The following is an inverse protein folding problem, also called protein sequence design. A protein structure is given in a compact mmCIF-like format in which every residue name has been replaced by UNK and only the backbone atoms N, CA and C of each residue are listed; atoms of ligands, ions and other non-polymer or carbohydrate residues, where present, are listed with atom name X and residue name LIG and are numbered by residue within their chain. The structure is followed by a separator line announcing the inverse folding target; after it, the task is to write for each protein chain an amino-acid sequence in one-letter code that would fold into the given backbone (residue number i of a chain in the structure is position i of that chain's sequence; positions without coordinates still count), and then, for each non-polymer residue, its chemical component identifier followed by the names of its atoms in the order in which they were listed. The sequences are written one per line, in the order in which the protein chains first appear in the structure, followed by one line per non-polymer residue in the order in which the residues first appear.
data_IF_921917746545
#
_entry.id   IF_921917746545
#
_cell.length_a   1.000
_cell.length_b   1.000
_cell.length_c   1.000
_cell.angle_alpha   90.00
_cell.angle_beta   90.00
_cell.angle_gamma   90.00
#
_symmetry.space_group_name_H-M   'P 1'
#
loop_
_entity.id
_entity.type
_entity.pdbx_description
1 polymer ?
#
# COMPACT_ATOMS: atom_id res chain seq x y z
N UNK A 1 40.85 0.73 4.95
CA UNK A 1 40.72 0.58 3.86
C UNK A 1 38.83 0.91 4.10
N UNK A 2 38.31 1.35 3.13
CA UNK A 2 36.61 1.66 3.60
C UNK A 2 35.78 0.67 2.60
N UNK A 3 34.69 0.13 2.97
CA UNK A 3 33.91 -0.54 2.24
C UNK A 3 33.49 -0.36 0.78
N UNK A 4 33.56 -1.62 -0.02
CA UNK A 4 33.78 -1.63 -1.16
C UNK A 4 32.60 -0.49 -2.09
N UNK A 5 32.90 0.92 -3.18
CA UNK A 5 31.97 1.12 -3.46
C UNK A 5 30.42 1.20 -3.45
N UNK A 6 29.95 -0.28 -3.80
CA UNK A 6 28.72 -0.87 -3.83
C UNK A 6 28.31 -0.12 -2.30
N UNK A 7 28.78 -1.00 -1.06
CA UNK A 7 28.20 -0.60 0.36
C UNK A 7 27.95 0.73 0.93
N UNK A 8 29.20 1.63 0.51
CA UNK A 8 28.77 3.27 0.32
C UNK A 8 27.68 3.99 0.19
N UNK A 9 27.37 3.56 -1.66
CA UNK A 9 26.11 3.69 -2.03
C UNK A 9 24.71 3.24 -1.18
N UNK A 10 24.70 1.62 -0.83
CA UNK A 10 23.43 1.43 -0.35
C UNK A 10 23.19 1.92 1.19
N UNK A 11 24.08 2.27 1.47
CA UNK A 11 24.39 3.08 3.07
C UNK A 11 23.72 4.81 3.17
N UNK A 12 24.30 5.38 1.83
CA UNK A 12 23.64 6.84 1.67
C UNK A 12 22.12 6.35 0.97
N UNK A 13 21.50 5.21 0.23
CA UNK A 13 20.19 5.20 0.04
C UNK A 13 19.66 5.24 0.84
N UNK A 14 19.77 4.29 2.13
CA UNK A 14 19.12 3.88 2.98
C UNK A 14 18.63 4.98 3.98
N UNK A 15 20.04 5.50 4.44
CA UNK A 15 19.90 7.18 4.94
C UNK A 15 18.83 7.73 4.60
N UNK A 16 18.62 7.72 2.79
CA UNK A 16 17.48 9.06 2.79
C UNK A 16 16.10 7.79 3.01
N UNK A 17 16.37 6.79 2.65
CA UNK A 17 14.99 6.12 2.75
C UNK A 17 14.51 6.12 4.07
N UNK A 18 15.13 6.04 5.06
CA UNK A 18 14.93 6.59 6.51
C UNK A 18 13.96 7.30 7.21
N UNK A 19 15.46 8.41 6.66
CA UNK A 19 14.89 10.33 6.75
C UNK A 19 13.42 10.37 5.86
N UNK A 20 12.90 10.04 4.82
CA UNK A 20 12.15 10.05 3.86
C UNK A 20 10.51 9.11 4.42
N UNK A 21 10.94 8.10 5.28
CA UNK A 21 9.93 7.65 5.87
C UNK A 21 9.86 7.63 7.21
N UNK A 22 10.17 8.48 7.51
CA UNK A 22 10.48 8.89 9.49
C UNK A 22 10.59 7.08 10.32
N UNK A 23 11.65 6.63 9.78
CA UNK A 23 12.24 5.47 10.23
C UNK A 23 11.01 4.33 9.88
N UNK A 24 9.96 4.43 9.46
CA UNK A 24 9.21 2.88 9.14
C UNK A 24 9.86 2.29 7.63
N UNK A 25 10.91 2.66 7.17
CA UNK A 25 11.53 1.66 6.25
C UNK A 25 12.93 2.20 6.35
N UNK A 26 13.61 1.25 6.95
CA UNK A 26 15.04 1.03 7.34
C UNK A 26 15.98 1.15 6.47
N UNK A 27 15.61 0.21 5.36
CA UNK A 27 16.48 -0.72 4.49
C UNK A 27 15.62 -0.46 3.26
N UNK A 28 15.75 0.11 1.57
CA UNK A 28 15.82 0.32 0.73
C UNK A 28 16.53 -1.20 -0.13
N UNK A 29 18.18 -0.94 0.14
CA UNK A 29 18.76 -1.89 -0.78
C UNK A 29 19.69 -2.61 0.72
N UNK A 30 19.04 -4.02 0.55
CA UNK A 30 19.88 -4.81 1.35
C UNK A 30 21.15 -5.18 1.13
N UNK A 31 22.01 -5.22 1.96
CA UNK A 31 23.80 -5.60 1.44
C UNK A 31 24.09 -6.77 0.57
N UNK A 32 24.79 -6.20 -0.69
CA UNK A 32 25.19 -6.41 -2.02
C UNK A 32 24.03 -6.48 -3.18
N UNK A 33 23.07 -5.38 -2.55
CA UNK A 33 22.23 -5.59 -3.72
C UNK A 33 22.13 -4.34 -4.98
N UNK A 34 23.62 -4.08 -4.71
CA UNK A 34 24.43 -3.02 -5.52
C UNK A 34 25.79 -4.35 -6.34
N UNK A 35 25.56 -4.63 -7.63
CA UNK A 35 26.66 -5.64 -8.13
C UNK A 35 27.74 -4.32 -8.95
N UNK A 36 28.92 -5.29 -9.09
CA UNK A 36 29.95 -4.38 -10.15
C UNK A 36 29.49 -3.91 -11.09
N UNK A 37 28.56 -4.63 -11.71
CA UNK A 37 28.07 -4.26 -13.38
C UNK A 37 26.41 -3.48 -12.63
N UNK A 38 25.80 -2.87 -11.63
CA UNK A 38 25.09 -1.96 -11.60
C UNK A 38 25.71 -0.89 -11.93
N UNK A 39 24.70 -0.40 -13.04
CA UNK A 39 24.74 0.78 -13.83
C UNK A 39 24.09 2.04 -13.08
N UNK A 40 23.06 1.70 -12.65
CA UNK A 40 21.64 3.02 -12.03
C UNK A 40 21.15 2.33 -11.14
N UNK A 41 21.11 2.85 -9.89
CA UNK A 41 19.49 2.62 -8.98
C UNK A 41 18.41 3.52 -8.99
N UNK A 42 17.10 3.58 -9.33
CA UNK A 42 16.08 4.08 -8.99
C UNK A 42 15.39 3.69 -7.65
N UNK A 43 15.46 4.52 -6.97
CA UNK A 43 14.51 4.46 -5.53
C UNK A 43 14.02 5.84 -5.36
N UNK A 44 12.66 4.76 -4.84
CA UNK A 44 11.40 5.81 -4.44
C UNK A 44 10.51 5.25 -2.94
N UNK A 45 10.64 6.23 -2.15
CA UNK A 45 9.82 5.99 -1.00
C UNK A 45 8.79 7.23 -0.87
N UNK A 46 7.81 6.75 -0.07
CA UNK A 46 6.17 7.29 0.12
C UNK A 46 5.88 7.13 1.60
N UNK A 47 5.82 8.08 1.98
CA UNK A 47 5.19 8.24 3.45
C UNK A 47 3.36 8.82 3.84
N UNK A 48 3.02 8.67 4.89
CA UNK A 48 1.80 8.34 4.56
C UNK A 48 1.18 8.62 6.50
N UNK A 49 1.04 9.88 7.11
CA UNK A 49 0.24 9.71 7.83
C UNK A 49 -0.64 10.35 7.91
N UNK A 50 -2.42 9.77 8.39
CA UNK A 50 -3.05 10.65 8.18
C UNK A 50 -4.05 10.39 9.51
N UNK A 51 -4.54 11.47 10.34
CA UNK A 51 -5.53 11.76 11.57
C UNK A 51 -6.67 11.30 11.31
N UNK A 52 -7.44 10.42 11.22
CA UNK A 52 -8.93 10.49 10.90
C UNK A 52 -9.70 11.44 11.70
N UNK A 53 -10.69 12.10 10.81
CA UNK A 53 -11.19 13.71 10.71
C UNK A 53 -12.07 13.63 12.22
N UNK A 54 -12.59 12.38 12.21
CA UNK A 54 -13.26 11.59 13.85
C UNK A 54 -12.61 10.82 14.23
N UNK A 55 -11.47 10.99 15.23
CA UNK A 55 -10.52 9.85 15.56
C UNK A 55 -11.32 8.59 16.51
N UNK A 56 -11.02 7.54 16.82
CA UNK A 56 -11.78 6.35 17.73
C UNK A 56 -11.14 6.90 19.18
N UNK A 57 -12.26 6.87 19.94
CA UNK A 57 -11.43 6.55 21.32
C UNK A 57 -10.74 4.70 21.63
N UNK A 58 -9.86 5.02 21.88
CA UNK A 58 -9.15 3.90 22.77
C UNK A 58 -9.72 3.46 23.68
N UNK A 59 -10.05 4.01 24.67
CA UNK A 59 -10.84 2.94 25.77
C UNK A 59 -12.33 2.59 25.19
N UNK A 60 -12.97 2.86 23.86
CA UNK A 60 -13.77 1.88 23.61
C UNK A 60 -13.38 0.61 22.36
N UNK A 61 -12.43 0.85 22.73
CA UNK A 61 -11.40 -0.44 21.76
C UNK A 61 -11.44 -1.68 22.63
N UNK A 62 -12.32 -3.15 22.16
CA UNK A 62 -12.45 -4.22 22.76
C UNK A 62 -12.11 -5.30 21.42
N UNK A 63 -11.94 -6.10 21.71
CA UNK A 63 -11.39 -7.94 21.61
C UNK A 63 -12.62 -7.76 20.99
N UNK A 64 -12.35 -9.07 19.57
CA UNK A 64 -13.93 -9.48 19.15
C UNK A 64 -13.45 -10.53 18.41
N UNK A 65 -14.41 -10.76 17.46
CA UNK A 65 -13.93 -12.28 16.83
C UNK A 65 -13.76 -11.86 15.31
N UNK A 66 -12.71 -12.17 14.95
CA UNK A 66 -12.20 -12.27 13.36
C UNK A 66 -12.37 -13.58 12.56
N UNK A 67 -13.14 -13.94 11.48
CA UNK A 67 -13.45 -14.80 10.82
C UNK A 67 -12.14 -14.56 9.79
N UNK A 68 -11.30 -15.81 9.81
CA UNK A 68 -10.21 -16.30 8.73
C UNK A 68 -10.64 -16.76 7.55
N UNK A 69 -9.83 -16.80 6.32
CA UNK A 69 -10.63 -17.45 5.04
C UNK A 69 -10.50 -18.65 5.01
N UNK A 70 -9.82 -19.35 6.10
CA UNK A 70 -9.57 -20.69 6.27
C UNK A 70 -11.06 -21.24 7.12
N UNK A 71 -11.79 -20.31 7.07
CA UNK A 71 -12.63 -20.60 8.59
C UNK A 71 -12.54 -20.34 10.09
N UNK A 72 -11.15 -20.73 9.91
CA UNK A 72 -10.61 -19.91 11.57
C UNK A 72 -10.72 -19.08 12.08
N UNK A 73 -10.58 -18.76 13.37
CA UNK A 73 -11.08 -17.77 14.25
C UNK A 73 -9.98 -17.36 14.98
N UNK A 74 -10.04 -15.76 15.19
CA UNK A 74 -9.19 -15.19 15.93
C UNK A 74 -9.63 -14.02 16.78
N UNK A 75 -9.56 -13.72 17.78
CA UNK A 75 -9.77 -12.35 18.64
C UNK A 75 -8.88 -11.44 18.22
N UNK A 76 -8.96 -10.13 17.82
CA UNK A 76 -8.04 -9.10 17.39
C UNK A 76 -8.92 -7.79 18.33
N UNK A 77 -8.68 -6.66 18.42
CA UNK A 77 -8.82 -5.40 18.68
C UNK A 77 -9.73 -5.01 17.99
N UNK A 78 -11.20 -4.27 18.16
CA UNK A 78 -11.92 -3.65 17.32
C UNK A 78 -12.50 -2.45 18.13
N UNK A 79 -11.68 -0.74 17.19
CA UNK A 79 -12.02 0.38 17.20
C UNK A 79 -13.97 0.22 17.01
N UNK A 80 -14.27 1.28 17.52
CA UNK A 80 -16.04 1.30 17.28
C UNK A 80 -16.23 3.00 18.09
N UNK A 81 -17.21 3.21 17.10
CA UNK A 81 -18.04 4.88 17.70
C UNK A 81 -19.43 4.41 17.69
N UNK A 82 -20.21 5.56 18.45
CA UNK A 82 -21.36 5.53 17.97
C UNK A 82 -22.41 6.92 16.91
N UNK A 83 -20.87 7.49 16.86
CA UNK A 83 -21.55 8.52 15.91
C UNK A 83 -21.80 7.91 14.64
N UNK A 84 -22.89 8.88 14.01
CA UNK A 84 -22.81 8.41 12.27
C UNK A 84 -21.97 7.99 11.56
N UNK A 85 -21.59 7.37 10.38
CA UNK A 85 -20.54 6.86 9.68
C UNK A 85 -21.33 7.18 7.77
N UNK A 86 -20.50 7.18 7.40
CA UNK A 86 -20.53 6.96 6.06
C UNK A 86 -20.42 6.02 5.21
N UNK A 87 -21.82 5.43 5.09
CA UNK A 87 -21.91 4.31 4.93
C UNK A 87 -22.86 3.56 3.59
N UNK A 88 -22.14 2.91 2.85
CA UNK A 88 -23.61 2.35 1.96
C UNK A 88 -23.81 0.93 1.93
N UNK A 89 -25.03 0.34 1.88
CA UNK A 89 -24.87 -1.01 1.68
C UNK A 89 -25.60 -1.13 0.05
N UNK A 90 -24.60 -1.74 -0.34
CA UNK A 90 -24.65 -2.44 -2.30
C UNK A 90 -25.14 -3.40 -1.69
N UNK A 91 -25.92 -4.35 -3.13
CA UNK A 91 -26.17 -5.53 -3.21
C UNK A 91 -25.14 -6.61 -2.49
N UNK A 92 -24.12 -6.83 -3.08
CA UNK A 92 -22.73 -7.69 -2.93
C UNK A 92 -22.27 -7.46 -1.61
N UNK A 93 -22.29 -6.35 -0.89
CA UNK A 93 -21.15 -5.49 -0.01
C UNK A 93 -21.57 -4.14 0.50
N UNK A 94 -21.03 -4.23 1.68
CA UNK A 94 -21.08 -2.86 2.14
C UNK A 94 -19.91 -1.71 2.21
N UNK A 95 -19.91 -0.74 1.55
CA UNK A 95 -19.19 0.40 1.32
C UNK A 95 -19.06 1.01 2.83
N UNK A 96 -17.40 1.91 3.19
CA UNK A 96 -17.20 2.91 4.05
C UNK A 96 -16.40 3.77 3.80
N UNK A 97 -16.80 4.93 4.44
CA UNK A 97 -15.92 6.09 3.63
C UNK A 97 -15.82 7.03 5.13
N UNK A 98 -14.32 6.92 5.22
CA UNK A 98 -13.58 7.41 6.52
C UNK A 98 -12.95 8.57 6.10
N UNK A 99 -13.09 9.68 6.45
CA UNK A 99 -12.46 10.72 6.48
C UNK A 99 -11.27 11.07 6.88
N UNK A 100 -10.06 11.66 6.45
CA UNK A 100 -9.08 11.95 7.54
C UNK A 100 -8.61 13.70 7.57
N UNK A 101 -8.70 14.01 8.88
CA UNK A 101 -8.21 15.73 8.55
C UNK A 101 -7.29 16.28 7.55
N UNK A 102 -8.12 17.26 7.09
CA UNK A 102 -7.05 17.77 6.03
C UNK A 102 -6.99 19.19 6.32
N UNK A 103 -6.14 20.31 6.48
CA UNK A 103 -5.35 21.73 6.48
C UNK A 103 -6.39 22.10 5.26
N UNK A 104 -6.34 21.36 3.88
CA UNK A 104 -6.60 22.31 2.57
C UNK A 104 -7.92 21.66 2.73
N UNK A 105 -9.15 23.12 3.06
CA UNK A 105 -10.38 22.16 2.57
C UNK A 105 -10.84 21.90 1.14
N UNK A 106 -9.88 22.38 0.00
CA UNK A 106 -10.06 21.83 -1.31
C UNK A 106 -9.85 20.19 -1.48
N UNK A 107 -9.06 20.17 -0.67
CA UNK A 107 -8.41 18.88 -0.84
C UNK A 107 -9.41 17.48 0.42
N UNK A 108 -9.63 16.12 -0.26
CA UNK A 108 -9.92 15.28 0.65
C UNK A 108 -9.26 13.85 0.31
N UNK A 109 -8.95 13.96 1.92
CA UNK A 109 -8.56 12.41 2.19
C UNK A 109 -8.88 11.06 2.58
N UNK A 110 -9.05 10.14 2.02
CA UNK A 110 -10.69 9.60 2.71
C UNK A 110 -9.34 7.94 2.60
N UNK A 111 -9.75 7.34 3.47
CA UNK A 111 -10.03 5.72 3.01
C UNK A 111 -11.29 5.09 2.81
N UNK A 112 -11.19 4.10 2.16
CA UNK A 112 -12.25 3.25 1.91
C UNK A 112 -12.39 1.60 1.79
N UNK A 113 -13.23 1.26 3.05
CA UNK A 113 -13.28 -0.44 3.38
C UNK A 113 -14.43 -0.90 2.45
N UNK A 114 -14.21 -1.83 1.39
CA UNK A 114 -15.22 -2.90 1.39
C UNK A 114 -15.22 -3.75 1.78
N UNK A 115 -16.57 -4.00 2.52
CA UNK A 115 -16.88 -5.45 3.57
C UNK A 115 -17.90 -6.28 2.55
N UNK A 116 -17.34 -7.60 1.99
CA UNK A 116 -18.21 -7.87 1.19
C UNK A 116 -19.05 -8.71 2.01
N UNK A 117 -20.40 -8.99 1.98
CA UNK A 117 -21.43 -9.50 2.95
C UNK A 117 -21.17 -11.66 3.21
N UNK A 118 -20.87 -12.01 2.28
CA UNK A 118 -20.61 -13.22 2.18
C UNK A 118 -18.85 -13.70 2.66
N UNK A 119 -18.38 -14.39 3.99
CA UNK A 119 -17.25 -14.36 4.46
C UNK A 119 -16.22 -14.81 3.57
N UNK A 120 -16.41 -15.54 2.99
CA UNK A 120 -15.53 -15.79 1.29
C UNK A 120 -15.66 -15.42 0.29
N UNK A 121 -16.23 -14.13 0.08
CA UNK A 121 -16.69 -13.25 -0.56
C UNK A 121 -15.54 -12.11 -1.29
N UNK A 122 -14.53 -12.59 -0.49
CA UNK A 122 -13.54 -11.15 -0.69
C UNK A 122 -13.00 -11.48 -2.15
N UNK A 123 -12.57 -12.55 -2.39
CA UNK A 123 -11.97 -12.82 -4.09
C UNK A 123 -12.85 -12.29 -4.83
N UNK A 124 -14.20 -12.68 -4.90
CA UNK A 124 -15.44 -12.14 -5.96
C UNK A 124 -15.12 -11.00 -6.06
N UNK A 125 -15.22 -10.29 -4.76
CA UNK A 125 -15.77 -8.82 -5.09
C UNK A 125 -14.53 -8.07 -5.36
N UNK A 126 -12.86 -8.68 -5.15
CA UNK A 126 -11.53 -8.67 -6.16
C UNK A 126 -11.18 -8.44 -7.76
N UNK A 127 -12.09 -9.56 -8.00
CA UNK A 127 -12.42 -9.91 -9.21
C UNK A 127 -13.44 -8.56 -10.03
N UNK A 128 -14.48 -8.55 -9.57
CA UNK A 128 -15.79 -7.37 -9.90
C UNK A 128 -15.12 -6.20 -10.07
N UNK A 129 -13.64 -5.78 -9.05
CA UNK A 129 -12.84 -4.70 -8.95
C UNK A 129 -12.13 -4.43 -9.89
N UNK A 130 -11.67 -5.51 -10.13
CA UNK A 130 -10.01 -5.63 -11.45
C UNK A 130 -11.18 -5.61 -12.83
N UNK A 131 -12.43 -6.36 -13.43
CA UNK A 131 -13.19 -6.43 -14.06
C UNK A 131 -13.86 -5.29 -14.37
N UNK A 132 -14.16 -4.30 -14.09
CA UNK A 132 -15.06 -3.15 -13.78
C UNK A 132 -14.24 -1.74 -13.82
N UNK A 133 -13.85 -0.95 -14.61
CA UNK A 133 -12.71 -0.10 -14.70
C UNK A 133 -13.50 1.06 -13.62
N UNK A 134 -14.99 1.48 -14.26
CA UNK A 134 -15.35 2.36 -13.39
C UNK A 134 -16.18 1.93 -11.87
N UNK A 135 -15.80 0.77 -11.41
CA UNK A 135 -15.94 -0.07 -10.48
C UNK A 135 -15.97 1.06 -8.77
N UNK A 136 -14.91 1.83 -8.80
CA UNK A 136 -14.93 2.54 -7.81
C UNK A 136 -15.27 3.84 -8.12
N UNK A 137 -15.83 4.81 -9.68
CA UNK A 137 -16.44 5.73 -9.58
C UNK A 137 -17.68 5.73 -9.21
N UNK A 138 -18.11 4.10 -9.38
CA UNK A 138 -19.80 4.14 -9.49
C UNK A 138 -20.14 3.79 -8.09
N UNK A 139 -19.21 3.77 -7.20
CA UNK A 139 -19.40 2.91 -5.75
C UNK A 139 -18.92 4.63 -4.77
N UNK A 140 -18.23 4.84 -5.18
CA UNK A 140 -17.37 5.84 -3.86
C UNK A 140 -18.46 7.30 -4.16
N UNK A 141 -18.91 7.59 -5.13
CA UNK A 141 -19.82 8.66 -4.98
C UNK A 141 -21.29 8.67 -4.11
N UNK A 142 -21.45 7.30 -4.23
CA UNK A 142 -23.38 6.79 -2.97
C UNK A 142 -22.79 6.70 -1.78
N UNK A 143 -20.98 6.47 -1.02
CA UNK A 143 -20.96 6.85 0.17
C UNK A 143 -20.40 8.75 0.69
N UNK A 144 -22.10 9.28 0.56
CA UNK A 144 -21.94 10.77 0.53
C UNK A 144 -23.17 10.93 1.79
N UNK A 145 -23.52 9.95 2.72
CA UNK A 145 -24.46 10.16 3.28
C UNK A 145 -24.20 9.33 4.98
N UNK A 146 -24.36 9.89 5.87
CA UNK A 146 -24.05 9.65 7.48
C UNK A 146 -25.34 9.05 8.09
N UNK A 147 -24.98 8.07 8.36
CA UNK A 147 -26.12 6.83 8.81
C UNK A 147 -25.96 6.20 10.25
N UNK A 148 -26.79 6.21 11.29
CA UNK A 148 -26.93 5.65 12.70
C UNK A 148 -26.08 3.99 12.15
N UNK A 149 -25.36 3.49 12.09
CA UNK A 149 -25.15 2.00 12.71
C UNK A 149 -25.09 1.67 14.22
N UNK A 150 -26.19 0.66 14.40
CA UNK A 150 -26.27 0.04 15.34
C UNK A 150 -25.06 -0.79 16.45
N UNK A 151 -24.17 -1.28 15.51
CA UNK A 151 -22.90 -1.82 15.72
C UNK A 151 -21.51 -1.90 13.87
N UNK A 152 -21.45 -0.77 15.12
CA UNK A 152 -19.71 -0.19 13.67
C UNK A 152 -18.86 -0.70 14.75
N UNK A 153 -17.86 -1.36 13.76
CA UNK A 153 -16.51 -2.06 14.09
C UNK A 153 -15.18 -2.60 12.62
N UNK A 154 -14.21 -1.63 13.52
CA UNK A 154 -13.23 -1.97 12.31
C UNK A 154 -12.16 -2.66 12.90
N UNK A 155 -11.47 -3.81 12.36
CA UNK A 155 -10.41 -3.97 13.48
C UNK A 155 -9.29 -3.11 12.92
N UNK A 156 -7.82 -3.19 14.26
CA UNK A 156 -6.86 -2.54 14.21
C UNK A 156 -5.85 -3.74 13.54
N UNK A 157 -5.25 -3.29 13.22
CA UNK A 157 -3.96 -4.12 11.94
C UNK A 157 -3.37 -2.92 11.37
N UNK A 158 -1.85 -4.35 11.60
CA UNK A 158 -0.66 -3.62 11.14
C UNK A 158 -0.10 -4.71 10.09
N UNK A 159 0.09 -4.20 8.76
CA UNK A 159 0.39 -5.40 7.93
C UNK A 159 1.68 -4.68 7.15
N UNK A 160 2.52 -6.08 6.21
CA UNK A 160 3.88 -5.26 5.77
C UNK A 160 3.49 -6.46 4.31
N UNK A 161 4.25 -5.50 3.54
CA UNK A 161 3.80 -6.90 2.33
C UNK A 161 5.23 -6.18 1.28
N UNK A 162 5.59 -7.26 0.60
CA UNK A 162 6.74 -7.08 -0.22
C UNK A 162 6.40 -7.84 -1.42
N UNK A 163 7.01 -8.16 -2.65
CA UNK A 163 6.93 -8.53 -3.99
C UNK A 163 7.82 -7.95 -4.95
N UNK A 164 8.75 -8.92 -5.50
CA UNK A 164 9.20 -8.54 -7.04
C UNK A 164 8.76 -7.92 -7.98
N UNK A 165 8.05 -6.33 -8.02
CA UNK A 165 7.15 -6.15 -9.08
C UNK A 165 7.52 -6.23 -10.52
N UNK A 166 9.06 -7.08 -11.16
CA UNK A 166 9.55 -6.90 -11.92
C UNK A 166 8.72 -8.43 -12.45
N UNK A 167 8.63 -9.61 -11.98
CA UNK A 167 8.25 -10.78 -12.35
C UNK A 167 6.27 -10.54 -12.33
N UNK A 168 5.24 -9.62 -11.17
CA UNK A 168 4.13 -9.25 -12.48
C UNK A 168 4.17 -8.42 -13.96
N UNK A 169 5.42 -6.92 -13.52
CA UNK A 169 5.51 -6.35 -15.33
C UNK A 169 5.56 -7.70 -15.84
N UNK A 170 6.05 -8.25 -16.07
CA UNK A 170 6.60 -9.50 -17.35
C UNK A 170 5.17 -10.49 -17.50
N UNK A 171 4.72 -10.88 -15.92
CA UNK A 171 3.89 -11.44 -16.67
C UNK A 171 2.32 -10.49 -17.44
N UNK A 172 2.53 -9.34 -16.75
CA UNK A 172 1.45 -8.31 -17.56
C UNK A 172 2.19 -7.87 -18.90
N UNK A 173 3.14 -8.63 -19.76
CA UNK A 173 3.27 -8.43 -21.11
C UNK A 173 4.50 -7.35 -20.97
N UNK A 174 4.83 -6.41 -19.73
CA UNK A 174 5.67 -5.57 -19.92
C UNK A 174 7.30 -5.94 -19.65
N UNK A 175 7.74 -6.62 -20.61
CA UNK A 175 9.07 -7.49 -20.66
C UNK A 175 10.28 -6.96 -21.19
N UNK A 176 10.04 -6.17 -21.98
CA UNK A 176 10.79 -5.25 -23.17
C UNK A 176 12.21 -4.39 -22.11
N UNK A 177 11.84 -4.02 -20.94
CA UNK A 177 12.72 -3.23 -20.27
C UNK A 177 13.75 -4.05 -19.44
N UNK A 178 13.42 -5.77 -19.49
CA UNK A 178 13.74 -6.64 -19.09
C UNK A 178 14.66 -7.92 -19.58
N UNK A 179 14.41 -7.21 -21.22
CA UNK A 179 15.16 -8.49 -21.96
C UNK A 179 16.20 -8.45 -22.14
N UNK A 180 17.03 -8.79 -22.88
CA UNK A 180 18.45 -9.16 -23.71
C UNK A 180 18.54 -8.96 -25.05
N UNK A 181 17.85 -8.34 -25.84
CA UNK A 181 17.84 -8.33 -27.50
C UNK A 181 17.84 -6.99 -27.59
N UNK A 182 18.45 -6.65 -28.91
CA UNK A 182 18.42 -5.65 -29.71
C UNK A 182 17.51 -4.69 -29.59
N UNK A 183 16.13 -5.09 -29.77
CA UNK A 183 15.29 -4.04 -29.36
C UNK A 183 15.00 -3.81 -28.21
N UNK A 184 15.62 -4.27 -27.31
CA UNK A 184 15.02 -4.56 -25.68
C UNK A 184 15.95 -3.73 -24.84
N UNK A 185 15.61 -3.41 -23.98
CA UNK A 185 16.08 -2.20 -22.79
C UNK A 185 16.01 -0.86 -22.74
N UNK A 186 15.91 -0.33 -21.91
CA UNK A 186 16.30 1.25 -22.35
C UNK A 186 17.50 1.52 -23.35
N UNK A 187 17.37 2.36 -24.13
CA UNK A 187 17.93 2.78 -25.25
C UNK A 187 17.59 4.05 -24.58
N UNK A 188 19.51 4.23 -24.16
CA UNK A 188 19.84 5.61 -23.68
C UNK A 188 20.25 6.16 -24.75
N UNK A 189 19.56 7.27 -24.27
CA UNK A 189 20.06 8.84 -25.18
C UNK A 189 21.13 9.90 -24.59
N UNK A 190 21.28 8.85 -23.73
CA UNK A 190 23.13 9.49 -22.06
C UNK A 190 23.96 9.14 -22.40
N UNK A 191 24.20 7.56 -22.66
CA UNK A 191 25.53 6.60 -22.57
C UNK A 191 26.11 5.60 -23.85
N UNK A 192 25.14 6.47 -24.79
CA UNK A 192 25.02 5.07 -25.91
C UNK A 192 25.20 3.66 -25.47
N UNK A 193 25.09 3.19 -23.89
CA UNK A 193 24.93 1.77 -23.70
C UNK A 193 23.59 1.58 -23.73
N UNK A 194 23.19 0.73 -23.65
CA UNK A 194 22.21 -0.68 -23.53
C UNK A 194 22.08 -0.75 -22.37
N UNK A 195 20.60 0.04 -21.54
CA UNK A 195 20.52 -0.07 -20.10
C UNK A 195 19.64 -1.48 -20.29
N UNK A 196 19.55 -2.78 -19.04
CA UNK A 196 17.85 -3.55 -18.68
C UNK A 196 18.10 -3.37 -17.36
N UNK A 197 16.60 -3.55 -16.93
CA UNK A 197 16.28 -3.41 -15.93
C UNK A 197 16.58 -5.09 -14.69
N UNK A 198 17.07 -4.95 -13.94
CA UNK A 198 17.61 -6.31 -13.55
C UNK A 198 16.50 -6.86 -12.87
N UNK A 199 16.30 -5.81 -11.39
CA UNK A 199 15.16 -6.09 -10.43
C UNK A 199 14.19 -4.77 -10.32
N UNK A 200 12.78 -4.98 -10.01
CA UNK A 200 12.11 -4.13 -9.25
C UNK A 200 11.16 -4.67 -7.78
N UNK A 201 11.93 -4.19 -6.83
CA UNK A 201 11.51 -4.48 -5.76
C UNK A 201 10.37 -4.05 -5.64
N UNK A 202 9.07 -4.03 -4.55
CA UNK A 202 8.33 -2.72 -3.79
C UNK A 202 7.97 -3.59 -2.54
N UNK A 203 8.25 -2.65 -1.50
CA UNK A 203 7.52 -3.10 -0.21
C UNK A 203 6.33 -2.16 0.26
N UNK A 204 5.55 -2.37 0.99
CA UNK A 204 5.10 -1.40 1.80
C UNK A 204 4.75 -1.75 3.28
N UNK A 205 3.94 -0.87 3.89
CA UNK A 205 3.52 -1.30 5.52
C UNK A 205 2.59 0.22 5.99
N UNK A 206 1.58 -0.63 6.28
CA UNK A 206 0.14 0.18 6.62
C UNK A 206 0.04 -0.44 8.16
N UNK A 207 -0.79 0.73 9.23
CA UNK A 207 -1.15 0.68 9.93
C UNK A 207 -2.30 1.40 10.32
N UNK A 208 -3.48 0.33 10.86
CA UNK A 208 -4.54 1.52 11.17
C UNK A 208 -5.18 1.34 12.45
N UNK A 209 -4.96 2.42 13.54
CA UNK A 209 -5.57 2.89 14.71
C UNK A 209 -6.29 3.61 15.27
N UNK A 210 -6.47 3.88 16.51
CA UNK A 210 -7.91 5.01 16.67
C UNK A 210 -7.58 6.32 16.32
N UNK A 211 -5.49 6.83 15.97
CA UNK A 211 -5.88 8.42 15.76
C UNK A 211 -5.86 8.42 14.25
N UNK A 212 -5.52 7.21 13.09
CA UNK A 212 -5.31 7.05 11.87
C UNK A 212 -4.92 6.19 11.47
N UNK A 213 -4.01 6.73 9.99
CA UNK A 213 -3.14 5.72 9.36
C UNK A 213 -2.12 5.86 9.04
N UNK A 214 -0.91 5.34 9.68
CA UNK A 214 0.39 5.44 9.45
C UNK A 214 0.48 4.47 8.05
N UNK A 215 1.44 4.52 7.44
CA UNK A 215 1.75 3.79 6.09
C UNK A 215 3.22 4.29 5.32
N UNK A 216 3.86 3.33 4.65
CA UNK A 216 4.99 3.73 4.17
C UNK A 216 5.55 2.87 3.16
N UNK A 217 6.11 3.19 2.41
CA UNK A 217 6.19 2.04 0.82
C UNK A 217 7.77 2.59 0.15
N UNK A 218 8.27 2.11 -0.55
CA UNK A 218 9.19 2.03 -1.34
C UNK A 218 9.33 1.07 -2.49
N UNK A 219 9.63 1.65 -3.51
CA UNK A 219 10.13 0.66 -4.72
C UNK A 219 11.62 1.13 -4.79
N UNK A 220 12.33 -0.09 -5.35
CA UNK A 220 13.39 0.00 -6.26
C UNK A 220 13.68 -0.58 -7.49
N UNK A 221 14.23 0.07 -8.37
CA UNK A 221 14.75 -0.79 -9.65
C UNK A 221 16.55 -0.88 -9.35
N UNK A 222 16.73 -1.66 -9.98
CA UNK A 222 18.22 -2.15 -10.29
C UNK A 222 18.32 -2.54 -11.43
N UNK A 223 19.17 -1.41 -12.62
CA UNK A 223 19.92 -1.58 -13.87
C UNK A 223 21.47 -1.92 -13.80
#
# INVERSE_FOLDING_TARGET
MGPPRGRRSENSVNKWAEKATNGLIESVLLPGSIFENTELVLANALYFKGIWKEEFDESSTKDSKFYLLDGNLIEAPFMTTYADQIIHSFEDFKGLRLPYKVTDDTKELLMYIFQPHKKDGLWDLVKKVASDSKFLTKHVHKLSRYVSARRFMIPKFKISFGFEASKVFIEGGLDLPFSKGVDAGLHRTVMEKLLKVSEVLHRSFFEVNEEGTRAAAYTRMVI
#
